data_IF_092838838510
#
_entry.id   IF_092838838510
#
_cell.length_a   1.000
_cell.length_b   1.000
_cell.length_c   1.000
_cell.angle_alpha   90.00
_cell.angle_beta   90.00
_cell.angle_gamma   90.00
#
_symmetry.space_group_name_H-M   'P 1'
#
loop_
_entity.id
_entity.type
_entity.pdbx_description
1 polymer ?
#
# COMPACT_ATOMS: atom_id res chain seq x y z
N UNK A 1 -7.21 13.98 -14.87
CA UNK A 1 -6.75 15.66 -14.31
C UNK A 1 -5.52 16.75 -14.82
N UNK A 2 -4.66 15.61 -15.03
CA UNK A 2 -3.23 16.09 -15.72
C UNK A 2 -3.53 16.67 -17.10
N UNK A 3 -4.67 16.48 -17.89
CA UNK A 3 -4.89 16.76 -19.21
C UNK A 3 -6.28 17.78 -19.22
N UNK A 4 -6.84 18.15 -18.08
CA UNK A 4 -7.66 18.96 -18.28
C UNK A 4 -7.11 20.08 -17.12
N UNK A 5 -5.91 19.94 -17.14
CA UNK A 5 -5.10 21.15 -16.58
C UNK A 5 -3.92 21.63 -17.71
N UNK A 6 -4.17 21.35 -19.37
CA UNK A 6 -3.51 21.02 -19.90
C UNK A 6 -2.05 20.88 -20.61
N UNK A 7 -2.10 19.95 -19.57
CA UNK A 7 -0.92 19.06 -18.67
C UNK A 7 -0.33 17.63 -20.06
N UNK A 8 0.11 17.23 -20.25
CA UNK A 8 0.71 15.62 -21.12
C UNK A 8 0.55 14.80 -20.10
N UNK A 9 0.22 13.80 -19.94
CA UNK A 9 0.29 12.56 -19.06
C UNK A 9 1.42 11.90 -19.53
N UNK A 10 2.34 11.44 -18.95
CA UNK A 10 3.07 9.70 -19.15
C UNK A 10 2.12 8.38 -19.72
N UNK A 11 2.13 7.96 -20.45
CA UNK A 11 1.66 6.94 -21.16
C UNK A 11 2.35 5.74 -21.67
N UNK A 12 3.27 5.80 -21.81
CA UNK A 12 4.37 5.00 -22.60
C UNK A 12 5.35 4.25 -21.03
N UNK A 13 5.05 3.04 -21.46
CA UNK A 13 5.77 1.97 -20.01
C UNK A 13 7.42 2.59 -20.01
N UNK A 14 8.09 2.41 -21.07
CA UNK A 14 9.20 3.63 -21.29
C UNK A 14 9.78 4.67 -20.34
N UNK A 15 8.26 5.53 -20.62
CA UNK A 15 8.83 7.20 -19.54
C UNK A 15 8.31 6.79 -18.38
N UNK A 16 7.55 6.24 -17.84
CA UNK A 16 7.03 5.30 -16.46
C UNK A 16 8.18 5.12 -15.80
N UNK A 17 8.95 3.91 -16.67
CA UNK A 17 10.08 3.11 -15.69
C UNK A 17 11.39 4.75 -16.13
N UNK A 18 11.63 5.29 -16.67
CA UNK A 18 12.64 6.37 -16.21
C UNK A 18 12.41 7.53 -15.46
N UNK A 19 10.47 7.35 -14.99
CA UNK A 19 10.55 8.47 -13.78
C UNK A 19 10.28 7.63 -12.54
N UNK A 20 9.54 6.89 -12.55
CA UNK A 20 9.07 6.32 -11.17
C UNK A 20 10.59 5.88 -10.20
N UNK A 21 10.03 5.97 -9.44
CA UNK A 21 10.99 6.03 -7.87
C UNK A 21 10.61 4.92 -7.16
N UNK A 22 9.77 3.96 -7.59
CA UNK A 22 9.32 2.54 -7.10
C UNK A 22 10.87 1.67 -7.39
N UNK A 23 11.48 0.90 -7.03
CA UNK A 23 12.21 -0.25 -7.59
C UNK A 23 11.86 -1.23 -8.13
N UNK A 24 12.40 -1.60 -9.31
CA UNK A 24 11.75 -2.85 -9.92
C UNK A 24 12.49 -3.78 -9.59
N UNK A 25 11.22 -5.09 -9.43
CA UNK A 25 11.19 -6.08 -8.29
C UNK A 25 12.22 -7.07 -9.68
N UNK A 26 12.80 -8.16 -8.74
CA UNK A 26 13.95 -8.97 -9.21
C UNK A 26 13.14 -9.87 -9.81
N UNK A 27 13.99 -10.16 -11.08
CA UNK A 27 13.74 -11.31 -12.45
C UNK A 27 12.90 -12.79 -11.16
N UNK A 28 12.13 -13.15 -11.71
CA UNK A 28 11.65 -15.09 -10.90
C UNK A 28 10.54 -14.40 -9.68
N UNK A 29 10.68 -15.18 -9.30
CA UNK A 29 9.85 -15.75 -7.68
C UNK A 29 10.81 -14.99 -6.47
N UNK A 30 9.93 -14.20 -6.00
CA UNK A 30 10.06 -14.26 -4.27
C UNK A 30 9.34 -14.89 -3.25
N UNK A 31 9.71 -14.95 -1.75
CA UNK A 31 8.78 -15.03 -0.99
C UNK A 31 8.07 -14.84 -0.59
N UNK A 32 6.65 -14.65 -0.38
CA UNK A 32 5.46 -14.20 -0.12
C UNK A 32 5.65 -12.86 0.66
N UNK A 33 6.53 -12.75 1.90
CA UNK A 33 6.76 -12.26 3.06
C UNK A 33 7.06 -10.76 2.12
N UNK A 34 8.88 -11.18 1.29
CA UNK A 34 9.52 -10.32 0.76
C UNK A 34 8.40 -9.43 -0.27
N UNK A 35 7.21 -10.12 -1.42
CA UNK A 35 6.61 -9.38 -1.94
C UNK A 35 5.51 -8.30 -1.19
N UNK A 36 5.47 -8.52 -0.27
CA UNK A 36 4.45 -8.01 0.87
C UNK A 36 5.23 -6.31 1.38
N UNK A 37 6.33 -7.13 1.39
CA UNK A 37 7.09 -5.73 2.48
C UNK A 37 7.38 -4.62 0.99
N UNK A 38 8.18 -5.15 -0.51
CA UNK A 38 7.93 -4.15 -1.35
C UNK A 38 6.73 -3.71 -1.61
N UNK A 39 5.46 -4.15 -1.42
CA UNK A 39 4.02 -3.48 -2.09
C UNK A 39 4.19 -2.38 -0.64
N UNK A 40 4.65 -2.32 0.48
CA UNK A 40 4.59 -1.43 1.72
C UNK A 40 5.67 -0.78 0.94
N UNK A 41 6.82 -0.38 0.88
CA UNK A 41 8.16 0.15 0.55
C UNK A 41 6.97 1.03 -0.72
N UNK A 42 6.38 0.84 -2.11
CA UNK A 42 5.77 1.19 -2.71
C UNK A 42 4.97 2.15 -2.12
N UNK A 43 4.26 1.49 -1.85
CA UNK A 43 2.89 2.58 -1.10
C UNK A 43 3.12 3.81 -0.27
N UNK A 44 4.77 3.40 0.82
CA UNK A 44 4.88 4.40 1.43
C UNK A 44 6.08 5.66 0.47
N UNK A 45 6.36 5.23 -0.60
CA UNK A 45 6.99 6.55 -1.39
C UNK A 45 5.74 6.99 -1.75
N UNK A 46 4.50 6.44 -2.48
CA UNK A 46 3.30 7.09 -2.69
C UNK A 46 2.86 7.61 -1.92
N UNK A 47 2.24 7.87 -1.17
CA UNK A 47 1.78 8.18 0.21
C UNK A 47 2.87 9.57 1.25
N UNK A 48 3.77 9.09 0.76
CA UNK A 48 4.30 10.56 0.63
C UNK A 48 4.74 11.57 0.31
N UNK A 49 4.59 10.80 -1.38
CA UNK A 49 4.70 12.03 -2.47
C UNK A 49 3.40 12.27 -2.69
N UNK A 50 1.77 11.82 -2.20
CA UNK A 50 0.21 12.40 -2.44
C UNK A 50 0.50 13.23 -1.04
N UNK A 51 0.87 13.49 0.08
CA UNK A 51 1.06 14.24 0.79
C UNK A 51 1.80 15.86 0.55
N UNK A 52 2.63 15.54 -0.33
CA UNK A 52 3.30 16.84 -0.75
C UNK A 52 2.45 17.30 -1.69
N UNK A 53 1.94 16.53 -2.64
CA UNK A 53 1.29 16.90 -3.69
C UNK A 53 -0.33 17.75 -3.01
N UNK A 54 -0.91 17.41 -2.10
CA UNK A 54 -1.85 17.84 -1.62
C UNK A 54 -1.73 19.53 -0.67
N UNK A 55 -0.80 19.22 0.18
CA UNK A 55 0.48 20.12 0.07
C UNK A 55 0.03 21.45 -0.12
N UNK A 56 0.88 21.03 -1.77
CA UNK A 56 1.53 22.16 -2.80
C UNK A 56 0.07 22.55 -3.45
N UNK A 57 -1.01 21.66 -4.34
CA UNK A 57 -1.96 22.28 -4.48
C UNK A 57 -3.06 22.95 -3.44
N UNK A 58 -3.10 22.56 -2.38
CA UNK A 58 -3.97 23.66 -1.25
C UNK A 58 -3.14 25.51 -1.51
N UNK A 59 -1.49 25.65 -1.39
CA UNK A 59 -1.18 26.47 -1.25
C UNK A 59 -1.27 27.33 -2.57
N UNK A 60 -1.89 26.68 -3.57
CA UNK A 60 -2.10 26.70 -4.76
C UNK A 60 -3.44 27.19 -5.34
N UNK A 61 -4.21 26.80 -4.66
CA UNK A 61 -5.95 27.00 -4.43
C UNK A 61 -6.25 26.28 -5.64
N UNK A 62 -5.67 25.16 -5.55
CA UNK A 62 -6.20 24.21 -6.49
C UNK A 62 -7.22 22.56 -5.72
N UNK A 63 -8.06 22.91 -5.37
CA UNK A 63 -8.95 22.37 -4.95
C UNK A 63 -9.10 20.84 -5.02
N UNK A 64 -9.55 20.86 -6.60
CA UNK A 64 -9.77 19.64 -7.26
C UNK A 64 -8.51 18.57 -7.56
N UNK A 65 -7.52 19.42 -7.25
CA UNK A 65 -5.95 18.30 -7.40
C UNK A 65 -5.81 18.05 -5.92
N UNK A 66 -6.28 18.59 -5.18
CA UNK A 66 -5.73 18.45 -3.73
C UNK A 66 -7.31 17.46 -3.43
N UNK A 67 -8.45 17.73 -3.55
CA UNK A 67 -9.32 16.77 -3.37
C UNK A 67 -8.81 14.98 -3.88
N UNK A 68 -8.96 15.49 -5.40
CA UNK A 68 -8.22 13.89 -6.03
C UNK A 68 -7.08 13.26 -5.01
N UNK A 69 -6.19 13.98 -4.80
CA UNK A 69 -4.62 13.59 -4.18
C UNK A 69 -4.98 12.88 -2.85
N UNK A 70 -5.82 13.60 -2.07
CA UNK A 70 -6.47 12.83 -1.03
C UNK A 70 -7.58 12.27 -0.75
N UNK A 71 -8.49 11.98 -1.32
CA UNK A 71 -9.24 11.42 -1.56
C UNK A 71 -9.55 9.70 -2.12
N UNK A 72 -9.00 10.33 -2.93
CA UNK A 72 -8.59 8.82 -4.16
C UNK A 72 -7.44 8.15 -3.63
N UNK A 73 -6.27 9.29 -4.02
CA UNK A 73 -5.17 8.22 -3.87
C UNK A 73 -4.53 7.90 -2.70
N UNK A 74 -4.17 9.24 -1.41
CA UNK A 74 -3.83 8.94 0.03
C UNK A 74 -4.87 7.82 0.62
N UNK A 75 -6.26 8.32 0.64
CA UNK A 75 -6.71 7.28 1.40
C UNK A 75 -6.97 5.88 1.26
N UNK A 76 -7.14 5.40 -0.39
CA UNK A 76 -6.59 3.94 -0.52
C UNK A 76 -5.31 3.83 -0.76
N UNK A 77 -4.50 3.92 -0.86
CA UNK A 77 -2.80 3.66 -0.55
C UNK A 77 -2.64 3.51 1.26
N UNK A 78 -3.50 4.04 2.05
CA UNK A 78 -3.22 3.55 3.74
C UNK A 78 -3.93 2.64 3.82
N UNK A 79 -5.28 2.78 3.64
CA UNK A 79 -6.30 1.69 3.74
C UNK A 79 -5.38 0.16 2.92
N UNK A 80 -5.16 0.16 1.87
CA UNK A 80 -4.00 -0.92 1.57
C UNK A 80 -3.06 -1.19 2.47
N UNK A 81 -2.20 -0.39 2.69
CA UNK A 81 -0.85 -0.83 3.76
C UNK A 81 -1.70 -1.04 5.14
N UNK A 82 -2.57 -0.82 5.39
CA UNK A 82 -3.02 -1.34 7.02
C UNK A 82 -3.44 -2.78 6.50
N UNK A 83 -3.74 -3.16 5.47
CA UNK A 83 -4.58 -4.44 4.78
C UNK A 83 -2.91 -5.19 4.98
N UNK A 84 -2.39 -5.10 3.97
CA UNK A 84 -1.16 -5.68 3.61
C UNK A 84 0.14 -5.62 5.20
N UNK A 85 0.49 -4.83 6.01
CA UNK A 85 0.75 -5.01 7.09
C UNK A 85 0.51 -6.19 7.71
N UNK A 86 -0.58 -6.12 8.19
CA UNK A 86 -1.08 -7.44 9.17
C UNK A 86 -0.78 -8.43 8.62
N UNK A 87 -0.76 -8.86 7.32
CA UNK A 87 0.22 -10.11 6.99
C UNK A 87 1.72 -10.57 7.07
N UNK A 88 2.39 -9.26 7.48
CA UNK A 88 3.59 -9.82 7.82
C UNK A 88 3.84 -10.06 9.12
N UNK A 89 2.69 -9.95 10.14
CA UNK A 89 2.65 -10.12 11.73
C UNK A 89 2.69 -11.20 12.27
N UNK A 90 4.01 -11.26 12.99
CA UNK A 90 4.11 -13.19 12.84
C UNK A 90 3.62 -13.55 14.41
N UNK A 91 1.94 -13.84 14.58
CA UNK A 91 1.12 -14.53 15.79
C UNK A 91 0.93 -15.42 15.37
N UNK A 92 0.55 -16.63 16.88
CA UNK A 92 0.19 -17.93 16.82
C UNK A 92 -1.19 -18.13 15.68
N UNK A 93 -1.81 -18.83 14.86
CA UNK A 93 -2.94 -18.94 13.92
C UNK A 93 -4.08 -19.86 14.81
N UNK A 94 -3.45 -20.37 15.99
CA UNK A 94 -4.22 -21.63 16.32
C UNK A 94 -3.60 -21.47 17.66
N UNK A 95 -4.41 -21.54 19.02
CA UNK A 95 -4.09 -22.05 20.17
C UNK A 95 -4.18 -23.37 20.38
N UNK A 96 -3.06 -23.93 21.67
CA UNK A 96 -3.25 -25.48 21.83
C UNK A 96 -4.65 -25.29 23.00
N UNK A 97 -5.17 -26.42 22.30
CA UNK A 97 -6.38 -26.86 23.71
C UNK A 97 -5.18 -27.49 24.54
N UNK A 98 -5.66 -27.52 25.99
CA UNK A 98 -4.99 -28.28 27.22
C UNK A 98 -5.67 -29.28 27.02
N UNK A 99 -4.77 -30.06 26.85
CA UNK A 99 -5.15 -31.74 27.13
C UNK A 99 -5.94 -32.01 28.02
N UNK A 100 -5.95 -31.72 29.61
CA UNK A 100 -6.43 -31.41 31.14
C UNK A 100 -8.23 -31.72 30.33
N UNK A 101 -8.66 -30.91 29.53
CA UNK A 101 -9.72 -30.75 28.78
C UNK A 101 -10.40 -31.90 27.91
N UNK A 102 -10.00 -32.26 27.40
CA UNK A 102 -9.86 -33.72 26.43
C UNK A 102 -10.18 -34.83 27.49
N UNK A 103 -9.69 -35.18 28.73
CA UNK A 103 -9.61 -35.93 29.64
C UNK A 103 -11.46 -35.51 30.44
N UNK A 104 -11.50 -34.76 30.67
CA UNK A 104 -12.92 -34.45 31.35
C UNK A 104 -14.31 -34.58 30.38
N UNK A 105 -14.38 -34.36 29.05
CA UNK A 105 -15.69 -35.02 28.12
C UNK A 105 -15.39 -36.47 27.94
N UNK A 106 -14.33 -37.26 28.22
CA UNK A 106 -14.37 -38.52 28.08
C UNK A 106 -14.89 -39.72 29.14
N UNK A 107 -15.08 -38.96 30.35
CA UNK A 107 -15.60 -39.61 31.54
C UNK A 107 -16.79 -39.30 31.81
N UNK A 108 -17.77 -38.80 31.20
CA UNK A 108 -18.66 -38.33 31.31
C UNK A 108 -19.69 -38.92 29.90
#
# INVERSE_FOLDING_TARGET
>A
RIQLLGGVSIAMAAHVAETTQIERPPRGREEVPVQISRLLDAHQIIIRDCRKLARRADELGDDGTNDLAVSEVLRTNELQVWFLSEHLVNVPLVEAEDVSSYKARKSA
#
